data_IF_724583027868
#
_entry.id   IF_724583027868
#
_cell.length_a   1.000
_cell.length_b   1.000
_cell.length_c   1.000
_cell.angle_alpha   90.00
_cell.angle_beta   90.00
_cell.angle_gamma   90.00
#
_symmetry.space_group_name_H-M   'P 1'
#
loop_
_entity.id
_entity.type
_entity.pdbx_description
1 polymer ?
#
# COMPACT_ATOMS: atom_id res chain seq x y z
N UNK A 1 -1.42 6.28 7.48
CA UNK A 1 -2.37 5.04 8.13
C UNK A 1 -2.92 5.72 8.58
N UNK A 2 -3.47 7.08 9.27
CA UNK A 2 -5.04 7.59 10.00
C UNK A 2 -5.98 7.49 8.02
N UNK A 3 -5.19 7.94 7.00
CA UNK A 3 -6.08 8.00 5.86
C UNK A 3 -6.57 6.29 5.43
N UNK A 4 -5.67 5.24 5.55
CA UNK A 4 -5.46 3.86 5.02
C UNK A 4 -6.85 3.32 5.83
N UNK A 5 -8.10 3.31 6.01
CA UNK A 5 -8.95 2.78 6.76
C UNK A 5 -10.09 2.11 5.82
N UNK A 6 -10.79 1.00 6.15
CA UNK A 6 -12.01 0.56 5.36
C UNK A 6 -12.80 1.64 5.25
N UNK A 7 -13.40 1.15 3.93
CA UNK A 7 -15.05 2.76 3.63
C UNK A 7 -14.49 3.59 3.80
N UNK A 8 -13.52 4.21 3.23
CA UNK A 8 -12.58 5.59 2.96
C UNK A 8 -11.96 5.15 1.13
N UNK A 9 -12.68 4.54 0.54
CA UNK A 9 -11.95 4.59 -0.81
C UNK A 9 -10.26 4.25 -0.84
N UNK A 10 -9.98 3.96 0.41
CA UNK A 10 -8.36 4.21 0.79
C UNK A 10 -7.24 3.02 0.07
N UNK A 11 -8.32 1.56 -0.09
CA UNK A 11 -7.41 0.50 -0.42
C UNK A 11 -7.00 -0.15 0.59
N UNK A 12 -7.91 -0.07 1.93
CA UNK A 12 -7.09 -0.62 2.86
C UNK A 12 -6.71 -2.33 3.27
N UNK A 13 -7.09 -3.10 2.14
CA UNK A 13 -7.22 -4.72 2.30
C UNK A 13 -6.42 -4.92 0.91
N UNK A 14 -4.97 -5.62 1.22
CA UNK A 14 -4.71 -6.66 0.16
C UNK A 14 -5.58 -7.17 -0.84
N UNK A 15 -6.27 -6.69 -1.94
CA UNK A 15 -6.53 -7.35 -2.69
C UNK A 15 -6.98 -6.77 -4.31
N UNK A 16 -7.63 -7.18 -5.17
CA UNK A 16 -7.77 -6.20 -6.50
C UNK A 16 -9.04 -6.35 -7.00
N UNK A 17 -9.94 -5.24 -7.83
CA UNK A 17 -10.85 -5.89 -8.10
C UNK A 17 -11.51 -4.88 -9.53
N UNK A 18 -12.31 -4.99 -9.83
CA UNK A 18 -13.19 -4.65 -11.08
C UNK A 18 -13.66 -3.37 -10.60
N UNK A 19 -13.84 -1.73 -11.15
CA UNK A 19 -14.53 -1.13 -10.59
C UNK A 19 -14.42 -0.85 -8.73
N UNK A 20 -13.48 -1.68 -8.17
CA UNK A 20 -14.00 -1.71 -6.84
C UNK A 20 -12.89 -0.73 -6.03
N UNK A 21 -14.23 0.38 -5.81
CA UNK A 21 -13.06 1.39 -5.33
C UNK A 21 -12.80 1.19 -3.50
N UNK A 22 -12.85 -0.06 -3.00
CA UNK A 22 -12.38 -0.38 -1.72
C UNK A 22 -10.79 -1.40 -2.00
N UNK A 23 -11.24 -1.66 -3.08
CA UNK A 23 -9.75 -2.16 -3.42
C UNK A 23 -8.34 -2.13 -3.19
N UNK A 24 -7.44 -2.42 -3.03
CA UNK A 24 -6.23 -1.70 -3.16
C UNK A 24 -5.49 -1.41 -4.59
N UNK A 25 -5.55 -2.61 -5.50
CA UNK A 25 -5.25 -2.47 -7.42
C UNK A 25 -7.31 -2.20 -7.38
N UNK A 26 -7.44 -1.40 -8.44
CA UNK A 26 -8.52 -0.89 -9.13
C UNK A 26 -8.28 -1.21 -10.33
N UNK A 27 -8.85 -2.08 -11.11
CA UNK A 27 -9.13 -2.11 -12.65
C UNK A 27 -10.35 -1.21 -13.27
N UNK A 28 -9.95 -0.07 -13.78
CA UNK A 28 -11.65 0.86 -13.88
C UNK A 28 -12.34 -0.14 -15.38
N UNK A 29 -13.02 0.34 -15.11
CA UNK A 29 -13.78 0.01 -16.83
C UNK A 29 -13.68 1.30 -17.70
N UNK A 30 -13.29 0.97 -19.03
CA UNK A 30 -13.73 2.08 -20.01
C UNK A 30 -14.34 2.20 -20.85
N UNK A 31 -15.73 2.65 -21.01
CA UNK A 31 -16.36 2.78 -22.40
C UNK A 31 -16.01 2.22 -23.41
N UNK A 32 -15.00 3.03 -24.27
CA UNK A 32 -13.94 3.17 -24.85
C UNK A 32 -12.88 1.93 -24.83
N UNK A 33 -13.07 1.06 -26.01
CA UNK A 33 -12.09 0.27 -26.24
C UNK A 33 -10.89 0.26 -27.18
N UNK A 34 -9.59 -0.51 -26.71
CA UNK A 34 -9.65 -1.63 -25.62
C UNK A 34 -9.62 -1.31 -23.71
N UNK A 35 -10.55 -1.90 -23.46
CA UNK A 35 -10.20 -1.74 -22.47
C UNK A 35 -10.20 -3.03 -21.30
N UNK A 36 -9.47 -2.83 -20.15
CA UNK A 36 -8.86 -2.18 -19.70
C UNK A 36 -7.76 -1.50 -20.34
N UNK A 37 -7.63 -0.11 -19.94
CA UNK A 37 -6.41 0.89 -20.40
C UNK A 37 -5.41 1.47 -19.39
N UNK A 38 -5.39 0.88 -18.49
CA UNK A 38 -4.67 0.87 -17.03
C UNK A 38 -4.94 0.22 -15.57
N UNK A 39 -4.32 0.48 -14.36
CA UNK A 39 -4.49 -0.29 -13.31
C UNK A 39 -4.71 0.77 -12.25
N UNK A 40 -5.15 1.63 -11.15
CA UNK A 40 -5.00 1.96 -10.47
C UNK A 40 -4.40 1.43 -8.94
N UNK A 41 -3.51 1.92 -8.40
CA UNK A 41 -2.58 1.87 -6.95
C UNK A 41 -3.67 2.73 -6.16
N UNK A 42 -4.14 2.62 -5.09
CA UNK A 42 -5.08 3.38 -4.46
C UNK A 42 -4.41 3.81 -3.18
N UNK A 43 -2.81 2.96 -2.42
CA UNK A 43 -3.08 2.91 -1.03
C UNK A 43 -1.50 4.09 -1.27
N UNK A 44 -1.12 4.56 -2.42
CA UNK A 44 -0.30 5.65 -2.12
C UNK A 44 -1.23 7.12 -1.78
N UNK A 45 -0.43 7.99 -1.83
CA UNK A 45 -0.66 9.83 -0.82
C UNK A 45 0.19 10.34 -0.69
N UNK A 46 -0.07 11.56 -0.75
CA UNK A 46 1.12 12.84 -0.94
C UNK A 46 2.04 12.95 -0.28
N UNK A 47 2.24 11.86 0.43
CA UNK A 47 3.30 11.94 1.54
C UNK A 47 4.26 11.52 1.23
N UNK A 48 4.46 10.36 -0.08
CA UNK A 48 5.29 9.33 -0.33
C UNK A 48 5.91 10.29 -1.26
N UNK A 49 6.83 9.89 -1.31
CA UNK A 49 8.13 10.14 -2.35
C UNK A 49 7.84 9.78 -3.91
N UNK A 50 7.86 10.23 -5.36
CA UNK A 50 6.99 9.71 -5.90
C UNK A 50 8.04 8.94 -6.65
N UNK A 51 9.38 9.02 -6.79
CA UNK A 51 10.11 8.34 -7.44
C UNK A 51 10.16 7.34 -6.78
N UNK A 52 10.33 6.87 -5.25
CA UNK A 52 10.46 5.64 -4.45
C UNK A 52 9.29 5.23 -4.68
N UNK A 53 7.52 6.07 -4.30
CA UNK A 53 6.37 4.90 -4.66
C UNK A 53 6.48 4.55 -6.24
N UNK A 54 6.88 5.22 -6.91
CA UNK A 54 6.68 4.59 -8.80
C UNK A 54 7.75 3.34 -8.68
N UNK A 55 8.84 3.63 -8.78
CA UNK A 55 10.06 2.19 -8.39
C UNK A 55 9.67 1.47 -7.65
N UNK A 56 9.03 1.15 -6.74
CA UNK A 56 8.24 0.28 -5.91
C UNK A 56 7.39 -0.70 -6.39
N UNK A 57 6.64 -0.06 -7.13
CA UNK A 57 5.37 -0.44 -8.04
C UNK A 57 6.08 -1.32 -9.15
N UNK A 58 6.74 -0.54 -10.02
CA UNK A 58 7.59 -1.48 -10.73
C UNK A 58 8.21 -2.39 -10.68
N UNK A 59 9.33 -2.34 -9.79
CA UNK A 59 10.14 -3.35 -9.31
C UNK A 59 8.93 -4.71 -8.45
N UNK A 60 8.32 -4.40 -7.92
CA UNK A 60 6.60 -5.30 -7.50
C UNK A 60 6.00 -6.14 -8.43
N UNK A 61 5.45 -5.32 -9.81
CA UNK A 61 5.36 -5.27 -10.94
C UNK A 61 5.98 -6.52 -12.04
N UNK A 62 7.05 -6.15 -11.89
CA UNK A 62 8.05 -7.18 -13.08
C UNK A 62 8.60 -8.13 -12.17
N UNK A 63 8.87 -7.96 -10.93
CA UNK A 63 9.36 -9.69 -10.04
C UNK A 63 8.18 -10.45 -10.78
N UNK A 64 6.57 -10.05 -10.12
CA UNK A 64 5.25 -10.94 -10.57
C UNK A 64 5.12 -11.27 -11.91
N UNK A 65 5.52 -10.47 -13.03
CA UNK A 65 5.59 -11.03 -14.46
C UNK A 65 7.34 -12.05 -14.78
N UNK A 66 8.29 -11.99 -13.87
CA UNK A 66 9.38 -12.40 -14.01
C UNK A 66 8.84 -14.23 -13.59
N UNK A 67 8.16 -14.16 -12.18
CA UNK A 67 8.21 -15.16 -11.39
C UNK A 67 6.04 -15.82 -11.99
N UNK A 68 5.98 -15.33 -12.87
CA UNK A 68 4.79 -15.88 -13.66
C UNK A 68 3.62 -16.05 -12.50
N UNK A 69 3.47 -15.33 -12.00
CA UNK A 69 2.82 -14.82 -10.96
C UNK A 69 1.47 -15.16 -10.87
N UNK A 70 0.54 -16.19 -10.56
CA UNK A 70 -1.04 -15.84 -10.70
C UNK A 70 -2.39 -14.56 -9.63
N UNK A 71 -2.58 -13.78 -10.10
CA UNK A 71 -3.35 -12.94 -9.08
C UNK A 71 -4.78 -14.19 -8.71
N UNK A 72 -4.67 -13.73 -7.48
CA UNK A 72 -6.15 -14.30 -6.67
C UNK A 72 -7.50 -13.84 -7.56
N UNK A 73 -8.49 -14.29 -7.26
CA UNK A 73 -9.77 -14.06 -7.65
C UNK A 73 -10.10 -12.65 -7.27
N UNK A 74 -10.91 -11.63 -8.32
CA UNK A 74 -11.10 -10.60 -8.14
C UNK A 74 -12.33 -10.00 -7.30
N UNK A 75 -11.77 -9.30 -6.32
CA UNK A 75 -13.08 -8.67 -5.32
C UNK A 75 -13.57 -7.53 -5.71
N UNK A 76 -15.12 -8.21 -5.86
CA UNK A 76 -16.08 -7.34 -6.65
C UNK A 76 -16.94 -6.39 -5.42
N UNK A 77 -16.81 -6.63 -4.21
CA UNK A 77 -17.17 -5.81 -3.32
C UNK A 77 -16.54 -5.47 -2.06
N UNK A 78 -17.16 -4.33 -1.30
CA UNK A 78 -16.31 -4.08 -0.26
C UNK A 78 -15.57 -5.17 0.83
N UNK A 79 -14.35 -5.03 0.65
CA UNK A 79 -13.46 -5.86 1.63
C UNK A 79 -13.83 -5.75 3.00
N UNK A 80 -14.13 -4.86 3.55
CA UNK A 80 -14.34 -4.66 5.04
C UNK A 80 -15.74 -5.00 5.02
N UNK A 81 -17.14 -5.28 4.63
CA UNK A 81 -18.21 -5.84 4.72
C UNK A 81 -18.22 -7.67 4.69
N UNK A 82 -16.98 -7.99 4.36
CA UNK A 82 -16.46 -9.44 4.72
C UNK A 82 -16.65 -9.74 5.96
N UNK A 83 -16.83 -11.01 6.37
CA UNK A 83 -16.54 -11.74 6.81
C UNK A 83 -14.89 -12.17 7.64
N UNK A 84 -14.28 -12.35 8.82
CA UNK A 84 -12.90 -12.50 8.83
C UNK A 84 -12.62 -13.84 8.36
N UNK A 85 -13.31 -14.62 8.68
CA UNK A 85 -13.28 -16.29 8.06
C UNK A 85 -13.33 -16.36 6.44
N UNK A 86 -14.30 -15.03 5.72
CA UNK A 86 -13.69 -15.45 4.74
C UNK A 86 -12.60 -14.36 3.80
N UNK A 87 -12.81 -13.57 4.33
CA UNK A 87 -11.49 -12.89 4.15
C UNK A 87 -10.39 -13.73 4.02
N UNK A 88 -10.02 -14.24 5.18
CA UNK A 88 -8.78 -15.57 5.84
C UNK A 88 -8.79 -16.72 3.72
N UNK A 89 -10.27 -16.92 3.70
CA UNK A 89 -10.52 -17.84 2.43
C UNK A 89 -9.94 -17.57 1.71
N UNK A 90 -9.97 -16.33 1.37
CA UNK A 90 -9.54 -15.37 0.04
C UNK A 90 -8.60 -14.53 0.32
N UNK A 91 -7.72 -14.68 0.95
CA UNK A 91 -6.26 -14.11 1.26
C UNK A 91 -5.94 -12.91 1.37
N UNK A 92 -7.19 -12.08 1.79
CA UNK A 92 -7.54 -10.82 2.27
C UNK A 92 -7.57 -10.24 3.16
N UNK A 93 -6.06 -9.45 3.41
CA UNK A 93 -5.58 -9.19 4.89
C UNK A 93 -5.60 -7.81 4.89
N UNK A 94 -5.57 -6.99 5.71
CA UNK A 94 -5.29 -6.04 6.29
C UNK A 94 -4.02 -5.22 5.77
N UNK A 95 -3.73 -4.25 5.22
CA UNK A 95 -2.29 -3.82 5.04
C UNK A 95 -2.18 -3.34 6.41
N UNK A 96 -1.19 -2.83 6.67
CA UNK A 96 0.00 -2.10 7.66
C UNK A 96 -0.87 -0.98 8.05
N UNK A 97 -1.32 -1.12 9.44
CA UNK A 97 -2.20 -0.12 10.28
C UNK A 97 -1.47 1.21 10.96
N UNK A 98 -0.08 1.16 10.40
CA UNK A 98 0.77 2.39 11.53
C UNK A 98 2.00 2.08 10.91
N UNK A 99 3.00 3.36 10.85
CA UNK A 99 4.34 3.65 10.20
C UNK A 99 4.75 2.37 11.00
N UNK A 100 5.15 1.87 11.99
CA UNK A 100 6.01 0.68 12.57
C UNK A 100 5.56 -0.73 11.83
N UNK A 101 4.41 -0.64 11.92
CA UNK A 101 3.54 -2.25 10.78
C UNK A 101 4.63 -2.06 9.76
N UNK A 102 4.26 -1.03 8.69
CA UNK A 102 4.97 -0.90 7.43
C UNK A 102 6.19 -1.10 7.14
N UNK A 103 6.97 -0.50 8.17
CA UNK A 103 9.06 -0.72 8.43
C UNK A 103 8.94 -2.24 8.71
N UNK A 104 8.28 -2.81 9.94
CA UNK A 104 8.59 -4.46 9.73
C UNK A 104 7.91 -4.97 8.28
N UNK A 105 7.08 -5.29 7.97
CA UNK A 105 6.72 -5.26 6.46
C UNK A 105 7.76 -5.14 5.71
N UNK A 106 8.85 -3.97 5.40
CA UNK A 106 9.43 -3.62 4.46
C UNK A 106 10.60 -4.50 4.60
N UNK A 107 11.28 -4.39 5.93
CA UNK A 107 12.28 -5.17 6.81
C UNK A 107 12.34 -6.49 5.91
N UNK A 108 11.04 -7.27 6.18
CA UNK A 108 10.82 -8.60 5.73
C UNK A 108 10.57 -8.67 3.70
N UNK A 109 10.91 -7.58 3.08
CA UNK A 109 10.67 -7.61 1.73
C UNK A 109 11.97 -7.46 1.27
N UNK A 110 12.59 -8.47 0.70
CA UNK A 110 14.48 -8.25 0.38
C UNK A 110 13.99 -7.82 -0.99
N UNK A 111 13.10 -8.18 -1.96
CA UNK A 111 12.57 -7.50 -3.20
C UNK A 111 12.84 -6.52 -3.14
N UNK A 112 12.02 -5.27 -2.50
CA UNK A 112 11.70 -3.97 -2.31
C UNK A 112 13.14 -3.40 -1.68
N UNK A 113 13.92 -3.92 -0.93
CA UNK A 113 15.14 -3.69 -0.35
C UNK A 113 16.27 -3.96 -1.66
N UNK A 114 16.13 -4.97 -2.29
CA UNK A 114 17.22 -5.00 -3.08
C UNK A 114 16.85 -3.78 -4.22
N UNK A 115 15.89 -3.82 -4.96
CA UNK A 115 14.90 -2.75 -5.70
C UNK A 115 16.17 -1.52 -5.26
N UNK A 116 15.78 -1.03 -4.26
CA UNK A 116 16.34 0.07 -3.19
C UNK A 116 17.86 0.29 -2.90
N UNK A 117 18.30 -0.91 -2.73
CA UNK A 117 19.77 -0.68 -3.29
C UNK A 117 20.22 -0.10 -2.07
N UNK A 118 21.62 0.33 -1.51
CA UNK A 118 22.40 1.49 -0.56
C UNK A 118 21.37 1.62 -0.20
N UNK A 119 20.11 2.47 -0.50
CA UNK A 119 19.13 3.28 -0.14
C UNK A 119 18.29 2.17 0.71
N UNK A 120 18.09 1.45 0.94
CA UNK A 120 17.19 0.74 1.52
C UNK A 120 17.14 0.96 3.24
N UNK A 121 18.43 0.39 3.57
CA UNK A 121 18.89 0.69 4.93
C UNK A 121 18.64 1.80 5.11
N UNK A 122 18.91 3.42 4.95
CA UNK A 122 19.35 4.72 5.05
C UNK A 122 17.83 5.00 5.04
N UNK A 123 16.72 4.61 4.10
CA UNK A 123 15.22 5.04 4.29
C UNK A 123 14.58 4.01 5.49
N UNK A 124 15.00 2.61 5.95
CA UNK A 124 14.58 2.24 7.06
C UNK A 124 14.63 2.96 8.07
N UNK A 125 16.04 3.58 8.42
CA UNK A 125 16.78 4.23 9.58
C UNK A 125 15.89 5.47 9.80
N UNK A 126 15.72 5.97 8.98
CA UNK A 126 15.08 7.60 9.02
C UNK A 126 13.39 7.18 9.16
N UNK A 127 12.78 6.45 8.51
CA UNK A 127 11.32 6.19 9.33
C UNK A 127 11.41 5.30 10.24
N UNK A 128 12.29 4.58 10.59
CA UNK A 128 12.31 4.26 12.18
C UNK A 128 12.52 5.13 13.10
N UNK A 129 13.41 6.53 13.01
CA UNK A 129 13.71 7.72 14.03
C UNK A 129 12.37 8.47 13.42
N UNK A 130 11.36 8.62 12.33
CA UNK A 130 10.73 9.61 12.52
C UNK A 130 9.37 8.64 13.42
N UNK A 131 9.11 7.09 13.30
CA UNK A 131 8.06 6.16 14.36
C UNK A 131 8.32 6.43 15.84
N UNK A 132 9.59 6.66 16.19
CA UNK A 132 10.28 6.80 17.77
C UNK A 132 10.21 8.11 17.82
N UNK A 133 10.19 9.35 16.82
CA UNK A 133 9.80 10.70 17.57
C UNK A 133 8.24 10.81 17.52
N UNK A 134 7.85 10.33 17.14
CA UNK A 134 6.13 10.10 17.33
C UNK A 134 5.42 9.39 18.59
N UNK A 135 6.02 9.12 18.97
CA UNK A 135 5.56 7.88 19.91
C UNK A 135 5.22 8.75 20.97
N UNK A 136 3.86 8.52 21.75
CA UNK A 136 3.28 9.07 22.54
C UNK A 136 2.51 10.76 22.19
N UNK A 137 3.00 10.91 21.27
CA UNK A 137 2.70 12.10 20.42
C UNK A 137 1.06 12.56 20.20
N UNK A 138 0.16 13.43 20.50
CA UNK A 138 -1.23 13.88 20.19
C UNK A 138 -0.90 14.04 18.72
N UNK A 139 -2.17 13.28 18.36
CA UNK A 139 -2.31 14.07 16.42
C UNK A 139 -1.94 15.74 16.15
N UNK A 140 -2.13 16.81 16.49
CA UNK A 140 -1.65 17.84 16.65
C UNK A 140 -0.25 18.10 16.54
N UNK A 141 0.26 17.75 17.67
CA UNK A 141 1.98 17.48 17.60
C UNK A 141 2.73 16.35 16.82
N UNK A 142 1.60 15.60 16.02
CA UNK A 142 2.34 14.66 15.34
C UNK A 142 2.51 15.73 13.65
N UNK A 143 1.48 16.35 13.64
CA UNK A 143 0.93 16.85 12.54
C UNK A 143 1.98 18.28 12.53
N UNK A 144 2.36 18.85 13.38
CA UNK A 144 3.12 20.22 13.54
C UNK A 144 4.19 19.41 13.60
N UNK A 145 5.05 18.60 13.60
CA UNK A 145 6.08 17.99 13.79
C UNK A 145 6.99 17.84 12.27
N UNK A 146 5.53 17.11 11.32
CA UNK A 146 5.62 16.82 9.85
C UNK A 146 5.74 17.84 8.93
N UNK A 147 5.20 19.04 9.28
CA UNK A 147 5.06 20.37 8.81
C UNK A 147 6.35 21.03 8.87
N UNK A 148 6.73 20.87 10.26
CA UNK A 148 8.00 21.25 10.04
C UNK A 148 9.48 20.32 9.39
N UNK A 149 9.13 19.39 9.16
CA UNK A 149 10.04 18.29 8.36
C UNK A 149 9.92 18.70 7.15
N UNK A 150 9.45 19.06 6.46
CA UNK A 150 8.56 18.87 5.03
C UNK A 150 7.83 20.04 4.76
#
# INVERSE_FOLDING_TARGET
>A
YRRLQPQCWSGAFRCWGYDNREAAIRIPSNFRQPSPTHIELKTVDSSANPYLALGAAIAAGLDGIERQLTLPEPVQVDPGSLGEQERDQRQIDRLPESLGMAIVALQQAPLLLEALGPLGQTYLAVRQAEWEAMEGLSLTQEVELLLERY
#
